data_IF_614161021954
#
_entry.id   IF_614161021954
#
_cell.length_a   1.000
_cell.length_b   1.000
_cell.length_c   1.000
_cell.angle_alpha   90.00
_cell.angle_beta   90.00
_cell.angle_gamma   90.00
#
_symmetry.space_group_name_H-M   'P 1'
#
loop_
_entity.id
_entity.type
_entity.pdbx_description
1 polymer ?
#
# COMPACT_ATOMS: atom_id res chain seq x y z
N UNK A 1 -0.09 -38.29 -34.05
CA UNK A 1 -0.39 -39.81 -33.65
C UNK A 1 0.94 -41.03 -34.14
N UNK A 2 1.84 -41.43 -32.92
CA UNK A 2 0.90 -42.41 -31.91
C UNK A 2 2.10 -42.27 -31.27
N UNK A 3 3.50 -41.80 -31.23
CA UNK A 3 4.97 -42.13 -30.33
C UNK A 3 4.98 -42.39 -28.71
N UNK A 4 3.87 -42.00 -28.32
CA UNK A 4 3.29 -42.10 -27.04
C UNK A 4 2.27 -43.12 -26.59
N UNK A 5 1.27 -43.39 -28.08
CA UNK A 5 0.36 -45.06 -27.00
C UNK A 5 1.22 -46.26 -27.94
N UNK A 6 1.89 -46.12 -28.79
CA UNK A 6 2.96 -46.94 -29.37
C UNK A 6 3.87 -47.29 -28.15
N UNK A 7 4.56 -46.20 -27.93
CA UNK A 7 5.27 -46.73 -26.56
C UNK A 7 4.74 -47.39 -25.55
N UNK A 8 3.28 -46.68 -25.29
CA UNK A 8 2.17 -47.41 -24.52
C UNK A 8 2.34 -48.92 -24.04
N UNK A 9 2.04 -49.08 -25.56
CA UNK A 9 1.75 -50.62 -26.27
C UNK A 9 2.73 -51.68 -26.14
N UNK A 10 3.98 -51.29 -26.00
CA UNK A 10 5.67 -51.43 -26.03
C UNK A 10 5.60 -51.52 -24.68
N UNK A 11 5.02 -50.61 -23.38
CA UNK A 11 5.44 -50.81 -22.01
C UNK A 11 4.48 -52.25 -21.96
N UNK A 12 3.31 -52.14 -22.30
CA UNK A 12 2.74 -52.74 -21.45
C UNK A 12 2.43 -54.73 -22.30
N UNK A 13 3.76 -54.22 -23.21
CA UNK A 13 4.46 -55.77 -23.50
C UNK A 13 5.29 -55.85 -23.07
N UNK A 14 5.94 -55.28 -21.73
CA UNK A 14 7.03 -55.39 -20.78
C UNK A 14 8.37 -54.54 -21.63
N UNK A 15 8.55 -54.11 -21.70
CA UNK A 15 9.31 -53.51 -22.79
C UNK A 15 10.11 -52.37 -21.39
N UNK A 16 11.28 -52.33 -21.42
CA UNK A 16 12.08 -51.61 -20.51
C UNK A 16 12.16 -49.81 -20.98
N UNK A 17 11.71 -49.16 -20.31
CA UNK A 17 11.46 -47.10 -20.43
C UNK A 17 12.62 -47.02 -21.18
N UNK A 18 14.35 -47.54 -21.06
CA UNK A 18 15.24 -47.42 -21.56
C UNK A 18 15.21 -47.79 -23.17
N UNK A 19 14.62 -48.96 -23.57
CA UNK A 19 14.57 -49.47 -24.50
C UNK A 19 13.49 -48.92 -26.01
N UNK A 20 12.84 -48.28 -24.73
CA UNK A 20 11.15 -47.61 -25.62
C UNK A 20 12.03 -46.14 -25.74
N UNK A 21 13.27 -45.67 -25.09
CA UNK A 21 13.39 -44.42 -25.28
C UNK A 21 14.80 -44.13 -26.18
N UNK A 22 15.30 -45.53 -26.80
CA UNK A 22 16.45 -45.68 -27.83
C UNK A 22 15.60 -46.04 -29.04
N UNK A 23 14.21 -46.75 -28.69
CA UNK A 23 14.12 -47.28 -29.97
C UNK A 23 13.23 -46.30 -30.89
N UNK A 24 12.32 -44.98 -29.99
CA UNK A 24 11.56 -44.01 -30.48
C UNK A 24 12.29 -43.24 -30.57
N UNK A 25 13.65 -42.91 -30.55
CA UNK A 25 14.91 -41.66 -30.50
C UNK A 25 14.06 -40.59 -29.74
N UNK A 26 13.76 -40.92 -28.39
CA UNK A 26 13.00 -39.65 -27.13
C UNK A 26 14.33 -40.08 -26.06
N UNK A 27 13.94 -39.24 -25.53
CA UNK A 27 14.73 -38.93 -24.09
C UNK A 27 14.25 -39.89 -22.84
N UNK A 28 14.77 -40.66 -22.57
CA UNK A 28 14.17 -41.36 -20.90
C UNK A 28 13.80 -40.40 -20.27
N UNK A 29 13.33 -38.96 -19.94
CA UNK A 29 13.12 -38.14 -19.17
C UNK A 29 11.65 -38.33 -19.47
N UNK A 30 11.28 -38.15 -20.86
CA UNK A 30 9.94 -38.16 -21.64
C UNK A 30 9.22 -39.39 -21.63
N UNK A 31 10.10 -40.60 -21.88
CA UNK A 31 9.23 -41.71 -21.74
C UNK A 31 8.96 -42.03 -20.14
N UNK A 32 9.90 -41.55 -18.77
CA UNK A 32 9.00 -41.72 -17.50
C UNK A 32 7.76 -40.63 -17.11
N UNK A 33 8.27 -39.57 -18.00
CA UNK A 33 7.11 -38.98 -18.02
C UNK A 33 5.59 -38.81 -18.49
N UNK A 34 6.21 -39.28 -19.74
CA UNK A 34 4.40 -40.50 -19.99
C UNK A 34 4.21 -41.49 -19.38
N UNK A 35 5.15 -42.00 -18.53
CA UNK A 35 4.67 -43.28 -17.74
C UNK A 35 3.94 -43.26 -16.51
N UNK A 36 4.85 -41.95 -16.03
CA UNK A 36 3.92 -41.21 -14.92
C UNK A 36 2.60 -40.16 -14.97
N UNK A 37 2.37 -39.79 -15.99
CA UNK A 37 1.51 -39.01 -16.27
C UNK A 37 -0.10 -39.93 -17.04
N UNK A 38 0.47 -40.68 -18.15
CA UNK A 38 -0.94 -41.32 -18.28
C UNK A 38 -0.67 -42.83 -18.38
N UNK A 39 0.24 -43.75 -18.37
CA UNK A 39 0.40 -44.65 -18.31
C UNK A 39 0.01 -45.68 -16.59
N UNK A 40 0.38 -44.95 -15.65
CA UNK A 40 0.48 -45.34 -14.19
C UNK A 40 -1.06 -44.68 -13.35
N UNK A 41 -1.91 -44.04 -14.30
CA UNK A 41 -2.59 -43.29 -13.69
C UNK A 41 -3.49 -44.23 -13.04
N UNK A 42 -3.65 -44.81 -12.04
CA UNK A 42 -5.04 -45.10 -11.33
C UNK A 42 -6.14 -43.64 -11.37
N UNK A 43 -7.17 -44.18 -11.66
CA UNK A 43 -8.86 -43.02 -12.26
C UNK A 43 -8.30 -42.24 -10.92
N UNK A 44 -8.19 -41.25 -10.87
CA UNK A 44 -8.23 -39.96 -10.01
C UNK A 44 -7.13 -39.15 -9.46
N UNK A 45 -6.10 -39.90 -9.75
CA UNK A 45 -4.59 -38.92 -9.23
C UNK A 45 -3.93 -38.31 -10.22
N UNK A 46 -4.47 -36.74 -10.41
CA UNK A 46 -3.40 -35.79 -11.02
C UNK A 46 -2.67 -35.54 -10.44
N UNK A 47 -1.26 -36.30 -11.13
CA UNK A 47 0.02 -35.84 -10.84
C UNK A 47 0.45 -34.54 -11.30
N UNK A 48 0.56 -33.83 -10.29
CA UNK A 48 0.83 -32.17 -9.62
C UNK A 48 2.04 -31.94 -10.54
N UNK A 49 0.86 -30.90 -11.79
CA UNK A 49 1.74 -29.58 -11.74
C UNK A 49 1.25 -28.82 -11.29
N UNK A 50 1.06 -28.73 -9.70
CA UNK A 50 0.80 -27.93 -9.15
C UNK A 50 2.70 -27.28 -8.45
N UNK A 51 2.49 -26.33 -9.19
CA UNK A 51 3.00 -24.95 -8.32
C UNK A 51 1.35 -24.70 -7.91
N UNK A 52 1.41 -25.22 -6.21
CA UNK A 52 0.74 -25.83 -5.29
C UNK A 52 -0.56 -24.17 -5.70
N UNK A 53 -1.75 -24.19 -5.92
CA UNK A 53 -2.71 -23.71 -6.20
C UNK A 53 -3.10 -23.48 -5.30
N UNK A 54 -2.16 -22.85 -3.73
CA UNK A 54 -2.58 -22.31 -2.68
C UNK A 54 -4.40 -21.96 -2.49
N UNK A 55 -4.18 -22.74 -1.36
CA UNK A 55 -5.92 -23.15 -0.79
C UNK A 55 -5.92 -21.58 -0.21
N UNK A 56 -5.78 -20.65 -1.18
CA UNK A 56 -6.73 -19.48 -0.54
C UNK A 56 -8.11 -19.88 -0.64
N UNK A 57 -8.44 -20.31 0.14
CA UNK A 57 -10.53 -20.17 0.76
C UNK A 57 -10.73 -19.20 0.28
N UNK A 58 -11.47 -19.48 -0.84
CA UNK A 58 -12.44 -18.32 -1.73
C UNK A 58 -12.23 -16.41 -1.08
N UNK A 59 -11.36 -16.17 -1.65
CA UNK A 59 -10.92 -14.92 -1.35
C UNK A 59 -11.80 -14.15 -1.48
N UNK A 60 -12.70 -13.46 -0.32
CA UNK A 60 -13.88 -12.81 -0.18
C UNK A 60 -13.34 -11.70 -1.03
N UNK A 61 -13.62 -11.38 -2.19
CA UNK A 61 -12.67 -10.05 -2.73
C UNK A 61 -13.87 -9.28 -2.12
N UNK A 62 -13.88 -9.05 -0.45
CA UNK A 62 -13.88 -7.98 0.27
C UNK A 62 -13.01 -7.14 -0.10
N UNK A 63 -13.01 -6.40 -1.18
CA UNK A 63 -12.13 -5.07 -0.44
C UNK A 63 -12.54 -4.19 0.99
N UNK A 64 -11.76 -3.58 1.52
CA UNK A 64 -12.36 -2.63 2.54
C UNK A 64 -13.94 -2.07 2.38
N UNK A 65 -14.59 -2.19 3.54
CA UNK A 65 -15.83 -2.37 3.10
C UNK A 65 -16.37 -0.60 2.44
N UNK A 66 -17.30 -0.39 1.50
CA UNK A 66 -17.30 0.89 0.38
C UNK A 66 -17.58 2.12 1.89
N UNK A 67 -16.37 2.71 1.59
CA UNK A 67 -16.32 3.48 2.83
C UNK A 67 -15.03 3.57 3.70
N UNK A 68 -14.43 2.70 3.90
CA UNK A 68 -13.22 2.26 4.90
C UNK A 68 -11.90 2.90 4.61
N UNK A 69 -11.94 3.99 5.47
CA UNK A 69 -11.03 4.75 5.08
C UNK A 69 -9.46 4.45 5.86
N UNK A 70 -9.33 3.06 6.23
CA UNK A 70 -8.20 2.81 6.84
C UNK A 70 -7.01 2.75 6.47
N UNK A 71 -6.86 3.16 5.06
CA UNK A 71 -6.00 3.01 4.26
C UNK A 71 -5.86 4.19 3.42
N UNK A 72 -6.32 5.11 4.27
CA UNK A 72 -6.33 6.99 3.67
C UNK A 72 -4.95 7.09 4.74
N UNK A 73 -3.66 6.89 4.35
CA UNK A 73 -2.20 7.10 5.35
C UNK A 73 -2.61 8.50 3.84
N UNK A 74 -2.32 9.28 4.53
CA UNK A 74 -1.79 10.50 4.04
C UNK A 74 -1.18 10.64 3.14
N UNK A 75 -1.36 10.63 1.69
CA UNK A 75 -0.36 11.02 1.33
C UNK A 75 -0.31 12.62 0.47
N UNK A 76 0.03 12.53 -0.33
CA UNK A 76 0.87 14.59 -0.15
C UNK A 76 -0.03 14.96 -1.57
N UNK A 77 -0.98 13.89 -2.08
CA UNK A 77 -1.51 15.09 -3.01
C UNK A 77 -2.70 14.12 -3.14
N UNK A 78 -4.22 14.32 -3.23
CA UNK A 78 -4.76 15.35 -3.47
C UNK A 78 -4.84 15.27 -5.17
N UNK A 79 -3.96 14.61 -5.86
CA UNK A 79 -4.19 13.84 -7.51
C UNK A 79 -5.37 13.51 -7.68
N UNK A 80 -6.38 12.98 -6.87
CA UNK A 80 -7.69 12.97 -7.57
C UNK A 80 -8.77 13.87 -6.85
N UNK A 81 -8.71 15.35 -6.22
CA UNK A 81 -8.73 16.27 -5.57
C UNK A 81 -9.48 16.91 -6.46
N UNK A 82 -8.80 17.39 -7.93
CA UNK A 82 -9.24 18.31 -9.27
C UNK A 82 -10.31 17.53 -9.91
N UNK A 83 -9.87 15.77 -9.98
CA UNK A 83 -11.00 15.70 -10.64
C UNK A 83 -12.69 14.91 -9.81
N UNK A 84 -12.60 15.28 -8.60
CA UNK A 84 -13.93 15.32 -8.02
C UNK A 84 -14.11 16.71 -7.30
N UNK A 85 -13.35 17.80 -7.57
CA UNK A 85 -13.96 19.29 -7.38
C UNK A 85 -14.46 19.17 -8.88
N UNK A 86 -16.14 20.64 -8.54
CA UNK A 86 -16.74 21.12 -9.72
C UNK A 86 -16.27 22.19 -10.06
N UNK A 87 -16.78 22.20 -11.91
CA UNK A 87 -15.72 23.65 -12.37
C UNK A 87 -15.74 24.81 -12.06
N UNK A 88 -16.46 25.09 -10.55
CA UNK A 88 -16.30 26.22 -9.72
C UNK A 88 -15.06 26.14 -8.74
N UNK A 89 -15.00 25.19 -8.37
CA UNK A 89 -13.95 25.21 -7.32
C UNK A 89 -12.45 24.88 -8.23
N UNK A 90 -12.34 24.57 -9.40
CA UNK A 90 -11.67 24.25 -9.92
C UNK A 90 -11.51 25.61 -10.45
N UNK A 91 -12.45 26.59 -10.98
CA UNK A 91 -12.14 27.73 -11.78
C UNK A 91 -11.36 28.82 -10.19
N UNK A 92 -11.72 28.51 -9.01
CA UNK A 92 -11.27 29.23 -7.68
C UNK A 92 -9.60 28.87 -7.42
N UNK A 93 -9.32 27.24 -7.74
CA UNK A 93 -7.70 27.16 -7.66
C UNK A 93 -7.02 27.98 -8.51
N UNK A 94 -7.74 28.24 -9.76
CA UNK A 94 -6.86 28.68 -11.00
C UNK A 94 -6.89 30.22 -10.61
N UNK A 95 -7.99 30.80 -9.84
CA UNK A 95 -7.78 32.16 -10.08
C UNK A 95 -7.09 32.64 -9.20
N UNK A 96 -6.83 31.98 -8.14
CA UNK A 96 -5.47 32.13 -6.68
C UNK A 96 -4.57 31.71 -7.36
N UNK A 97 -3.38 32.73 -7.00
CA UNK A 97 -2.24 32.11 -6.89
C UNK A 97 -1.26 31.95 -5.52
N UNK A 98 -1.20 30.83 -5.86
CA UNK A 98 -0.44 29.88 -4.23
C UNK A 98 1.01 30.44 -4.20
N UNK A 99 0.54 31.45 -2.23
CA UNK A 99 1.86 31.73 -1.91
C UNK A 99 2.39 30.59 -1.24
N UNK A 100 3.71 29.86 -1.96
CA UNK A 100 4.49 28.98 -1.22
C UNK A 100 4.75 29.26 -0.34
N UNK A 101 5.45 30.45 -0.01
CA UNK A 101 5.76 30.78 1.84
C UNK A 101 4.85 30.67 2.74
N UNK A 102 3.51 30.94 2.43
CA UNK A 102 2.14 31.47 3.50
C UNK A 102 1.97 29.66 3.48
N UNK A 103 1.71 28.78 2.86
CA UNK A 103 1.66 27.47 2.27
C UNK A 103 2.51 26.13 3.04
N UNK A 104 3.76 26.78 2.86
CA UNK A 104 4.39 26.32 3.75
C UNK A 104 4.64 26.72 5.09
N UNK A 105 4.39 27.60 5.53
CA UNK A 105 4.02 27.94 7.26
C UNK A 105 2.54 27.34 7.75
N UNK A 106 1.66 27.15 6.74
CA UNK A 106 0.02 26.66 7.25
C UNK A 106 0.50 25.26 7.30
N UNK A 107 1.08 24.51 6.45
CA UNK A 107 1.92 22.80 6.44
C UNK A 107 2.42 22.64 7.77
N UNK A 108 3.53 23.46 8.19
CA UNK A 108 3.73 23.37 9.36
C UNK A 108 3.19 23.64 10.65
N UNK A 109 2.40 24.76 10.58
CA UNK A 109 0.84 24.45 11.86
C UNK A 109 0.39 23.26 11.66
N UNK A 110 0.20 23.04 11.06
CA UNK A 110 -0.82 21.79 10.43
C UNK A 110 0.30 19.92 11.29
N UNK A 111 1.33 20.01 10.93
CA UNK A 111 2.48 19.29 11.08
C UNK A 111 2.42 19.37 12.80
N UNK A 112 2.72 20.35 13.50
CA UNK A 112 2.77 21.01 15.25
C UNK A 112 1.72 20.46 15.57
N UNK A 113 0.27 20.54 15.03
CA UNK A 113 -1.20 20.19 15.79
C UNK A 113 -0.93 18.63 15.41
N UNK A 114 -0.77 18.14 14.40
CA UNK A 114 -0.83 16.41 14.50
C UNK A 114 0.46 15.82 15.19
N UNK A 115 1.29 16.46 15.76
CA UNK A 115 2.30 16.24 16.84
C UNK A 115 1.63 16.19 18.04
N UNK A 116 1.35 16.95 18.41
CA UNK A 116 0.08 17.42 19.67
C UNK A 116 -0.78 16.52 19.56
N UNK A 117 -1.57 16.07 18.76
CA UNK A 117 -2.69 15.31 18.86
C UNK A 117 -2.21 13.87 19.26
N UNK A 118 -0.91 13.23 18.23
CA UNK A 118 -0.92 11.88 18.52
C UNK A 118 -0.12 11.75 20.14
N UNK A 119 0.94 12.98 20.70
CA UNK A 119 1.59 12.81 21.83
C UNK A 119 0.45 12.94 22.82
N UNK A 120 -0.84 13.66 23.00
CA UNK A 120 -1.72 13.52 23.82
C UNK A 120 -2.54 11.86 23.93
N UNK A 121 -2.66 11.71 22.91
CA UNK A 121 -3.20 10.06 22.89
C UNK A 121 -1.95 9.30 23.01
N UNK A 122 -1.02 9.00 22.65
CA UNK A 122 0.46 8.25 23.43
C UNK A 122 0.08 8.75 25.10
N UNK A 123 0.27 9.62 25.46
CA UNK A 123 0.10 9.52 27.37
C UNK A 123 -1.78 9.19 27.34
N UNK A 124 -2.81 9.66 27.08
CA UNK A 124 -3.81 9.13 27.09
C UNK A 124 -3.33 6.90 27.36
N UNK A 125 -2.93 6.46 26.70
CA UNK A 125 -2.63 5.23 26.34
C UNK A 125 -1.87 4.49 27.85
N UNK A 126 -0.80 5.17 27.72
CA UNK A 126 0.36 5.07 29.01
C UNK A 126 -0.28 5.28 30.04
N UNK A 127 -1.12 5.99 30.15
CA UNK A 127 -2.26 6.14 31.35
C UNK A 127 -2.72 5.26 32.13
N UNK A 128 -3.42 4.72 31.06
CA UNK A 128 -4.86 3.08 31.14
C UNK A 128 -3.76 2.11 31.32
N UNK A 129 -4.13 1.85 32.65
CA UNK A 129 -4.56 0.58 33.42
C UNK A 129 -4.77 -0.97 32.51
N UNK A 130 -3.53 -1.34 31.88
CA UNK A 130 -4.43 -2.10 30.80
C UNK A 130 -3.60 -2.48 29.55
N UNK A 131 -2.98 -3.33 29.20
CA UNK A 131 -1.89 -3.42 28.15
C UNK A 131 -2.98 -4.12 26.48
N UNK A 132 -4.17 -3.62 26.97
CA UNK A 132 -5.08 -3.71 25.66
C UNK A 132 -6.09 -2.61 25.59
N UNK A 133 -6.53 -2.44 23.94
CA UNK A 133 -7.13 -1.47 23.56
C UNK A 133 -8.19 -1.89 22.71
N UNK A 134 -9.72 -1.65 22.69
CA UNK A 134 -10.47 -2.15 21.96
C UNK A 134 -10.04 -0.72 20.51
N UNK A 135 -9.94 -2.10 19.44
CA UNK A 135 -9.51 -1.13 17.81
C UNK A 135 -10.81 -1.11 16.98
N UNK A 136 -11.57 -2.16 17.20
CA UNK A 136 -13.14 -1.94 16.99
C UNK A 136 -13.95 -3.05 17.14
N UNK A 137 -15.52 -2.94 16.34
CA UNK A 137 -16.25 -3.56 17.06
C UNK A 137 -16.65 -4.04 15.54
N UNK A 138 -16.87 -5.41 15.37
CA UNK A 138 -17.61 -6.56 14.19
C UNK A 138 -18.98 -7.43 14.33
N UNK A 139 -19.63 -6.73 14.13
CA UNK A 139 -21.06 -7.72 14.10
C UNK A 139 -21.23 -8.54 12.81
N UNK A 140 -21.44 -9.83 13.11
CA UNK A 140 -21.67 -11.23 12.34
C UNK A 140 -23.13 -11.28 12.85
N UNK A 141 -24.11 -11.21 11.38
CA UNK A 141 -24.98 -11.83 11.97
C UNK A 141 -25.06 -13.07 11.03
N UNK A 142 -25.68 -14.20 12.07
CA UNK A 142 -25.88 -15.51 11.95
C UNK A 142 -27.22 -15.73 11.65
N UNK A 143 -27.65 -16.36 10.28
CA UNK A 143 -29.01 -16.92 9.72
C UNK A 143 -28.95 -18.37 10.17
N UNK A 144 -29.55 -18.76 11.16
CA UNK A 144 -29.75 -20.04 11.79
C UNK A 144 -31.62 -20.72 11.25
N UNK A 145 -31.35 -21.25 9.69
CA UNK A 145 -32.21 -22.07 9.33
C UNK A 145 -33.42 -21.47 8.24
N UNK A 146 -33.65 -21.96 7.33
CA UNK A 146 -34.40 -21.26 6.28
C UNK A 146 -35.78 -22.41 5.87
N UNK A 147 -36.07 -22.56 7.20
CA UNK A 147 -37.22 -23.06 7.62
C UNK A 147 -38.52 -21.85 7.83
N UNK A 148 -39.73 -22.26 7.22
CA UNK A 148 -40.75 -21.04 6.72
C UNK A 148 -41.01 -20.67 7.66
N UNK A 149 -41.25 -19.07 7.83
CA UNK A 149 -41.80 -18.44 8.94
C UNK A 149 -41.92 -17.70 10.22
N UNK A 150 -40.39 -18.41 10.54
CA UNK A 150 -40.18 -17.67 11.94
C UNK A 150 -38.18 -17.31 11.56
N UNK A 151 -38.11 -16.29 11.21
CA UNK A 151 -36.33 -15.89 11.25
C UNK A 151 -35.94 -15.30 12.38
N UNK A 152 -35.06 -16.41 12.83
CA UNK A 152 -34.30 -15.75 14.19
C UNK A 152 -33.28 -15.32 13.88
N UNK A 153 -32.69 -14.08 14.00
CA UNK A 153 -31.69 -13.33 13.26
C UNK A 153 -30.56 -12.99 15.06
N UNK A 154 -29.77 -14.20 14.91
CA UNK A 154 -28.58 -14.26 16.04
C UNK A 154 -27.39 -13.16 15.49
N UNK A 155 -27.02 -11.94 16.37
CA UNK A 155 -26.10 -11.10 16.07
C UNK A 155 -24.98 -11.86 16.91
N UNK A 156 -23.94 -12.20 16.86
CA UNK A 156 -22.43 -12.25 17.24
C UNK A 156 -21.78 -10.96 17.05
N UNK A 157 -21.34 -10.29 18.25
CA UNK A 157 -20.64 -9.05 18.62
C UNK A 157 -19.05 -9.69 18.83
N UNK A 158 -17.96 -9.60 17.64
CA UNK A 158 -17.01 -9.51 17.68
C UNK A 158 -15.87 -8.19 18.47
N UNK A 159 -15.23 -8.33 19.68
CA UNK A 159 -14.55 -7.06 19.66
C UNK A 159 -12.98 -7.35 19.53
N UNK A 160 -12.68 -6.53 18.58
CA UNK A 160 -10.97 -7.02 18.28
C UNK A 160 -10.28 -6.07 19.71
N UNK A 161 -9.19 -6.49 20.00
CA UNK A 161 -8.60 -5.63 20.57
C UNK A 161 -6.71 -5.88 20.12
N UNK A 162 -6.13 -4.63 20.08
CA UNK A 162 -5.07 -4.12 20.11
C UNK A 162 -4.02 -4.35 21.41
N UNK A 163 -2.90 -4.57 21.11
CA UNK A 163 -1.90 -3.85 22.45
C UNK A 163 -1.59 -2.97 22.32
N UNK A 164 -1.76 -1.90 24.18
CA UNK A 164 -1.35 -0.95 24.00
C UNK A 164 0.30 -0.13 23.34
N UNK A 165 1.29 -1.21 22.73
CA UNK A 165 2.59 -0.51 23.25
C UNK A 165 2.41 -0.50 21.10
N UNK A 166 1.96 -1.52 20.65
CA UNK A 166 1.53 -1.04 19.39
C UNK A 166 0.56 -0.21 18.74
N UNK A 167 -0.01 0.38 19.31
CA UNK A 167 -0.69 1.26 19.02
C UNK A 167 0.26 2.49 19.43
N UNK A 168 0.97 3.09 20.59
CA UNK A 168 2.09 3.92 20.63
C UNK A 168 3.52 3.33 19.73
N UNK A 169 3.71 2.56 19.09
CA UNK A 169 4.40 2.44 17.99
C UNK A 169 4.36 2.96 16.65
N UNK A 170 2.74 3.07 16.62
CA UNK A 170 2.27 3.51 15.32
C UNK A 170 1.97 5.07 15.16
N UNK A 171 1.43 5.52 16.69
CA UNK A 171 1.59 6.81 16.90
C UNK A 171 3.06 7.77 16.66
N UNK A 172 4.14 6.84 17.42
CA UNK A 172 5.20 7.47 17.23
C UNK A 172 5.92 7.17 15.42
N UNK A 173 5.49 6.66 14.65
CA UNK A 173 5.99 6.71 13.75
C UNK A 173 5.33 7.65 12.38
N UNK A 174 4.25 8.09 12.91
CA UNK A 174 2.81 9.45 12.50
C UNK A 174 3.39 10.44 12.64
N UNK A 175 4.08 10.64 14.13
CA UNK A 175 5.01 11.89 14.97
C UNK A 175 6.37 11.89 13.86
N UNK A 176 6.95 10.91 13.75
CA UNK A 176 8.37 11.26 13.32
C UNK A 176 8.18 11.29 11.32
N UNK A 177 6.78 11.21 10.56
CA UNK A 177 6.51 11.59 9.49
C UNK A 177 6.17 13.22 9.25
N UNK A 178 5.38 13.47 10.05
CA UNK A 178 5.11 14.52 10.87
C UNK A 178 6.26 15.66 11.14
N UNK A 179 6.77 14.95 11.37
CA UNK A 179 8.43 16.20 11.62
C UNK A 179 9.20 15.66 10.39
N UNK A 180 9.25 14.83 9.82
CA UNK A 180 9.85 15.06 8.82
C UNK A 180 9.27 15.90 7.09
N UNK A 181 8.34 15.92 7.17
CA UNK A 181 7.20 16.51 6.53
C UNK A 181 7.71 18.22 6.71
N UNK A 182 7.57 18.76 8.08
CA UNK A 182 8.17 20.11 8.89
C UNK A 182 9.46 20.48 8.55
N UNK A 183 10.10 19.26 8.59
CA UNK A 183 11.85 19.42 8.30
C UNK A 183 11.73 20.10 6.60
N UNK A 184 10.81 19.69 5.57
CA UNK A 184 11.31 20.12 4.51
C UNK A 184 10.41 20.80 4.05
N UNK A 185 9.28 21.30 4.66
CA UNK A 185 8.47 22.85 4.91
C UNK A 185 9.95 23.84 5.31
N UNK A 186 10.79 23.90 6.30
CA UNK A 186 11.42 24.81 6.41
C UNK A 186 12.78 24.99 5.95
N UNK A 187 13.10 23.35 5.08
CA UNK A 187 14.05 24.03 4.42
C UNK A 187 13.65 24.74 2.97
N UNK A 188 12.66 24.16 2.45
CA UNK A 188 11.93 25.43 1.56
C UNK A 188 12.35 27.09 1.56
N UNK A 189 11.72 27.20 2.82
CA UNK A 189 11.32 27.81 3.37
C UNK A 189 13.14 29.10 3.30
N UNK A 190 13.99 28.05 4.22
CA UNK A 190 15.42 28.85 4.19
C UNK A 190 15.98 29.02 2.89
N UNK A 191 15.56 28.29 1.90
CA UNK A 191 16.18 28.60 0.41
C UNK A 191 15.64 29.90 -0.09
N UNK A 192 14.29 30.32 -0.16
CA UNK A 192 13.25 31.30 -0.36
C UNK A 192 14.31 32.57 0.21
N UNK A 193 14.18 32.74 1.42
CA UNK A 193 15.54 33.54 2.03
C UNK A 193 16.74 33.55 1.95
N UNK A 194 17.29 32.55 1.27
CA UNK A 194 18.74 32.68 1.01
C UNK A 194 18.38 33.42 -0.56
N UNK A 195 17.76 33.06 -1.84
CA UNK A 195 17.79 33.69 -2.93
C UNK A 195 16.86 35.59 -2.51
N UNK A 196 16.43 35.46 -1.60
CA UNK A 196 15.90 36.84 -1.56
C UNK A 196 16.86 37.51 -1.24
N UNK A 197 17.80 37.73 -0.31
CA UNK A 197 19.16 38.04 0.21
C UNK A 197 20.10 38.09 -0.91
N UNK A 198 20.42 37.26 -1.85
CA UNK A 198 21.23 37.39 -3.03
C UNK A 198 20.95 38.34 -4.01
N UNK A 199 19.97 38.34 -4.79
CA UNK A 199 18.89 39.30 -5.25
C UNK A 199 19.18 40.89 -5.13
N UNK A 200 18.88 41.04 -3.53
CA UNK A 200 19.05 42.64 -2.81
C UNK A 200 20.51 42.51 -3.04
N UNK A 201 21.74 42.07 -2.75
CA UNK A 201 23.03 42.38 -2.96
C UNK A 201 23.49 42.60 -4.18
N UNK A 202 22.99 41.90 -5.36
CA UNK A 202 23.40 42.47 -5.98
C UNK A 202 22.37 43.72 -7.12
N UNK A 203 21.72 43.79 -6.47
CA UNK A 203 21.06 45.40 -6.76
C UNK A 203 21.65 46.46 -6.15
N UNK A 204 21.70 46.39 -4.98
CA UNK A 204 22.87 47.47 -4.24
C UNK A 204 24.05 47.35 -4.64
N UNK A 205 24.93 46.48 -5.21
CA UNK A 205 25.86 46.45 -5.93
C UNK A 205 25.68 46.96 -7.73
N UNK A 206 24.81 46.85 -8.16
CA UNK A 206 24.68 47.95 -9.31
C UNK A 206 24.47 49.33 -9.26
N UNK A 207 23.61 49.51 -8.10
CA UNK A 207 23.50 51.33 -7.45
C UNK A 207 25.11 51.50 -7.18
N UNK A 208 25.50 51.62 -7.96
CA UNK A 208 27.20 51.79 -7.61
C UNK A 208 27.10 53.32 -7.67
N UNK A 209 26.99 54.03 -7.00
CA UNK A 209 27.14 55.78 -6.36
C UNK A 209 28.32 56.29 -7.38
N UNK A 210 28.12 56.85 -7.87
CA UNK A 210 28.63 57.97 -9.00
C UNK A 210 29.36 59.11 -7.75
N UNK A 211 30.62 59.13 -6.99
CA UNK A 211 30.71 60.40 -6.40
C UNK A 211 31.02 61.41 -7.63
N UNK A 212 30.49 62.50 -7.84
CA UNK A 212 31.07 63.59 -8.47
C UNK A 212 32.57 64.20 -7.60
N UNK A 213 33.48 64.37 -8.82
CA UNK A 213 35.16 64.37 -9.23
C UNK A 213 34.62 65.47 -8.58
N UNK A 214 35.18 65.72 -7.56
CA UNK A 214 35.53 67.39 -6.73
C UNK A 214 36.76 67.81 -7.31
N UNK A 215 36.95 68.34 -8.61
CA UNK A 215 38.31 68.61 -9.08
C UNK A 215 38.69 69.89 -7.91
N UNK A 216 39.67 69.89 -7.24
CA UNK A 216 40.33 70.49 -6.76
C UNK A 216 41.49 70.56 -7.58
N UNK A 217 41.61 72.01 -8.39
CA UNK A 217 42.53 72.70 -8.89
C UNK A 217 43.64 73.24 -8.10
#
# INVERSE_FOLDING_TARGET
>A
MEKKQQAYEDWRRGMKYKEIAEKYDISLSTVKSWAVRYWKQEKGEKVATTTAKKLQTEKKKGGAPKGNKNHVKHGIYERMLFEFLSEQEQQFFLQHEIDEIEECKNMIKFCDLQILKFMRKIKELEQKAGGLVVSGVSKKKRIEDLQKENTNVQQEITTNTVAVHELILRYNNEIEKAKKQKMKCLEVLLKFGETQNKQQTEQTTAVNIYLPDNGRV
#
